data_IF_288675969514
#
_entry.id   IF_288675969514
#
_cell.length_a   1.000
_cell.length_b   1.000
_cell.length_c   1.000
_cell.angle_alpha   90.00
_cell.angle_beta   90.00
_cell.angle_gamma   90.00
#
_symmetry.space_group_name_H-M   'P 1'
#
loop_
_entity.id
_entity.type
_entity.pdbx_description
1 polymer ?
#
# COMPACT_ATOMS: atom_id res chain seq x y z
N UNK A 1 40.55 -26.32 -17.12
CA UNK A 1 39.43 -26.07 -17.12
C UNK A 1 39.30 -26.87 -15.77
N UNK A 2 38.83 -26.27 -14.91
CA UNK A 2 38.29 -26.06 -13.26
C UNK A 2 37.35 -27.54 -13.20
N UNK A 3 37.25 -28.22 -12.18
CA UNK A 3 36.62 -29.38 -11.51
C UNK A 3 35.07 -28.26 -11.19
N UNK A 4 35.57 -27.47 -10.41
CA UNK A 4 34.68 -25.85 -10.05
C UNK A 4 33.42 -26.20 -11.57
N UNK A 5 34.25 -25.47 -13.17
CA UNK A 5 33.51 -25.54 -14.10
C UNK A 5 32.53 -26.70 -14.80
N UNK A 6 33.05 -27.36 -14.71
CA UNK A 6 32.31 -28.95 -15.06
C UNK A 6 31.04 -29.16 -14.33
N UNK A 7 31.47 -28.75 -13.01
CA UNK A 7 30.25 -29.31 -12.23
C UNK A 7 29.09 -28.21 -11.99
N UNK A 8 29.23 -27.38 -12.41
CA UNK A 8 28.47 -25.72 -12.44
C UNK A 8 27.54 -26.22 -14.10
N UNK A 9 29.12 -26.46 -14.89
CA UNK A 9 27.78 -26.46 -16.31
C UNK A 9 27.23 -27.72 -16.49
N UNK A 10 27.52 -28.86 -15.43
CA UNK A 10 26.85 -30.12 -15.50
C UNK A 10 25.18 -29.73 -14.92
N UNK A 11 25.47 -29.08 -13.35
CA UNK A 11 24.14 -28.81 -12.93
C UNK A 11 23.32 -27.69 -13.77
N UNK A 12 24.04 -26.87 -14.10
CA UNK A 12 22.84 -25.93 -15.05
C UNK A 12 22.32 -26.83 -16.03
N UNK A 13 22.96 -27.94 -16.70
CA UNK A 13 22.43 -28.39 -18.16
C UNK A 13 21.50 -29.01 -17.92
N UNK A 14 21.58 -29.75 -16.38
CA UNK A 14 20.37 -30.48 -15.73
C UNK A 14 19.06 -30.25 -15.29
N UNK A 15 19.52 -28.98 -14.65
CA UNK A 15 17.76 -28.05 -14.65
C UNK A 15 17.59 -27.76 -15.81
N UNK A 16 18.15 -27.04 -16.87
CA UNK A 16 17.54 -26.65 -17.74
C UNK A 16 17.04 -27.74 -18.75
N UNK A 17 17.27 -28.82 -18.59
CA UNK A 17 16.95 -30.78 -19.38
C UNK A 17 15.32 -30.98 -18.24
N UNK A 18 15.35 -30.28 -17.29
CA UNK A 18 14.04 -30.76 -16.17
C UNK A 18 13.23 -29.36 -16.17
N UNK A 19 13.53 -28.57 -16.78
CA UNK A 19 12.40 -27.41 -17.03
C UNK A 19 11.16 -28.32 -17.96
N UNK A 20 9.80 -27.52 -17.54
CA UNK A 20 8.98 -28.48 -18.75
C UNK A 20 8.65 -27.24 -19.94
N UNK A 21 9.35 -27.94 -21.17
CA UNK A 21 8.83 -27.12 -21.98
C UNK A 21 7.79 -25.87 -22.33
N UNK A 22 8.20 -24.81 -22.56
CA UNK A 22 7.24 -23.66 -23.03
C UNK A 22 6.61 -24.16 -23.84
N UNK A 23 6.17 -24.67 -24.55
CA UNK A 23 5.62 -25.32 -25.82
C UNK A 23 4.23 -25.50 -25.47
N UNK A 24 3.34 -24.53 -25.32
CA UNK A 24 2.14 -24.48 -25.32
C UNK A 24 1.13 -23.49 -24.18
N UNK A 25 1.98 -22.80 -23.56
CA UNK A 25 1.14 -21.61 -23.24
C UNK A 25 0.66 -20.50 -23.47
N UNK A 26 1.27 -19.81 -24.83
CA UNK A 26 0.64 -19.00 -25.84
C UNK A 26 -0.26 -19.71 -26.34
N UNK A 27 -0.63 -20.99 -26.92
CA UNK A 27 -1.57 -21.60 -27.60
C UNK A 27 -2.90 -21.99 -26.89
N UNK A 28 -2.44 -22.07 -25.31
CA UNK A 28 -3.60 -22.13 -24.49
C UNK A 28 -4.07 -20.71 -23.95
N UNK A 29 -3.59 -20.10 -24.05
CA UNK A 29 -3.94 -18.36 -23.63
C UNK A 29 -4.85 -18.09 -24.83
N UNK A 30 -4.20 -17.89 -26.66
CA UNK A 30 -5.07 -17.85 -27.98
C UNK A 30 -6.67 -19.09 -27.58
N UNK A 31 -6.13 -19.92 -26.96
CA UNK A 31 -7.78 -20.99 -27.52
C UNK A 31 -8.80 -20.19 -26.72
N UNK A 32 -8.49 -20.38 -25.24
CA UNK A 32 -9.29 -19.63 -24.13
C UNK A 32 -9.85 -18.21 -24.37
N UNK A 33 -9.23 -17.49 -25.30
CA UNK A 33 -9.60 -16.23 -25.72
C UNK A 33 -10.81 -16.05 -27.04
N UNK A 34 -10.57 -17.13 -27.76
CA UNK A 34 -11.32 -17.52 -28.59
C UNK A 34 -13.34 -17.85 -28.02
N UNK A 35 -12.70 -18.60 -27.16
CA UNK A 35 -13.95 -19.31 -26.57
C UNK A 35 -14.76 -18.06 -25.56
N UNK A 36 -14.13 -17.35 -24.90
CA UNK A 36 -14.43 -16.16 -24.53
C UNK A 36 -15.81 -15.04 -25.41
N UNK A 37 -15.29 -15.04 -26.56
CA UNK A 37 -15.86 -14.38 -27.70
C UNK A 37 -17.00 -14.70 -27.88
N UNK A 38 -17.00 -16.42 -28.21
CA UNK A 38 -18.55 -16.69 -28.49
C UNK A 38 -19.15 -17.02 -27.39
N UNK A 39 -19.31 -16.91 -26.36
CA UNK A 39 -20.29 -16.98 -24.97
C UNK A 39 -20.56 -15.63 -24.97
N UNK A 40 -20.13 -14.24 -25.17
CA UNK A 40 -20.52 -12.85 -25.00
C UNK A 40 -21.70 -12.64 -25.98
N UNK A 41 -21.86 -13.33 -27.18
CA UNK A 41 -22.65 -12.90 -27.77
C UNK A 41 -24.19 -13.86 -27.45
N UNK A 42 -23.92 -14.65 -26.44
CA UNK A 42 -25.24 -15.85 -26.39
C UNK A 42 -26.30 -15.14 -24.96
N UNK A 43 -26.10 -13.80 -24.44
CA UNK A 43 -26.56 -14.03 -22.95
C UNK A 43 -26.99 -11.94 -23.32
N UNK A 44 -27.76 -11.60 -24.39
CA UNK A 44 -28.46 -10.31 -24.65
C UNK A 44 -29.93 -11.00 -25.01
N UNK A 45 -30.63 -11.31 -23.96
CA UNK A 45 -32.55 -11.64 -24.43
C UNK A 45 -32.92 -11.83 -22.61
N UNK A 46 -33.12 -11.39 -21.80
CA UNK A 46 -33.70 -10.76 -20.78
C UNK A 46 -34.28 -10.14 -19.84
N UNK A 47 -34.98 -9.10 -20.28
CA UNK A 47 -35.75 -8.27 -19.21
C UNK A 47 -36.56 -8.62 -17.92
N UNK A 48 -36.77 -8.34 -17.08
CA UNK A 48 -37.38 -8.90 -15.96
C UNK A 48 -37.29 -7.90 -14.73
N UNK A 49 -38.81 -6.71 -14.55
CA UNK A 49 -38.93 -4.87 -13.68
C UNK A 49 -39.37 -6.22 -12.49
N UNK A 50 -39.03 -5.68 -11.08
CA UNK A 50 -39.50 -5.79 -9.98
C UNK A 50 -39.32 -4.19 -9.25
N UNK A 51 -40.66 -4.39 -9.05
CA UNK A 51 -41.42 -2.92 -8.05
C UNK A 51 -41.38 -2.77 -6.70
N UNK A 52 -41.23 -1.82 -6.78
CA UNK A 52 -41.60 -0.74 -5.71
C UNK A 52 -42.17 -1.22 -4.70
N UNK A 53 -42.24 -1.40 -2.92
CA UNK A 53 -42.87 -1.25 -1.93
C UNK A 53 -42.47 0.11 -0.88
N UNK A 54 -43.93 0.07 -0.50
CA UNK A 54 -43.49 1.54 0.80
C UNK A 54 -43.61 1.43 1.94
N UNK A 55 -42.94 2.04 3.33
CA UNK A 55 -43.15 2.42 4.37
C UNK A 55 -44.00 1.86 5.24
N UNK A 56 -43.73 1.49 6.66
CA UNK A 56 -44.41 1.74 7.44
C UNK A 56 -42.90 2.14 9.11
N UNK A 57 -42.74 2.98 9.68
CA UNK A 57 -44.27 3.75 10.60
C UNK A 57 -44.76 3.07 11.86
N UNK A 58 -43.72 3.77 12.83
CA UNK A 58 -43.90 4.21 14.20
C UNK A 58 -43.80 3.82 15.70
N UNK A 59 -43.60 4.60 15.92
CA UNK A 59 -43.42 4.48 17.65
C UNK A 59 -43.63 5.93 18.14
N UNK A 60 -44.80 6.55 18.37
CA UNK A 60 -45.10 7.84 19.20
C UNK A 60 -45.24 7.33 20.50
N UNK A 61 -44.30 7.62 21.64
CA UNK A 61 -44.89 7.64 23.13
C UNK A 61 -45.60 8.68 23.32
N UNK A 62 -46.83 8.80 24.31
CA UNK A 62 -47.44 9.84 25.24
C UNK A 62 -47.08 9.45 26.40
N UNK A 63 -46.73 10.62 26.93
CA UNK A 63 -46.16 10.72 27.99
C UNK A 63 -46.52 11.81 28.45
N UNK A 64 -47.66 12.30 29.93
CA UNK A 64 -47.62 13.66 30.51
C UNK A 64 -47.02 13.63 32.01
N UNK A 65 -45.92 14.86 32.16
CA UNK A 65 -45.61 15.80 33.43
C UNK A 65 -44.57 15.17 33.73
N UNK A 66 -44.05 15.87 33.79
CA UNK A 66 -42.86 15.99 34.37
C UNK A 66 -41.30 16.91 33.78
N UNK A 67 -41.11 18.25 34.41
CA UNK A 67 -40.26 19.07 34.13
C UNK A 67 -38.88 18.31 34.26
N UNK A 68 -38.37 17.20 33.86
CA UNK A 68 -36.92 16.56 34.16
C UNK A 68 -36.26 16.79 32.33
N UNK A 69 -34.86 17.62 32.71
CA UNK A 69 -34.00 17.91 31.41
C UNK A 69 -33.90 16.64 30.63
N UNK A 70 -34.61 16.21 29.64
CA UNK A 70 -33.92 15.29 28.77
C UNK A 70 -32.19 15.26 28.61
N UNK A 71 -31.79 13.88 29.49
CA UNK A 71 -30.70 13.42 29.29
C UNK A 71 -30.53 12.85 28.07
N UNK A 72 -30.18 13.85 26.44
CA UNK A 72 -29.50 13.34 25.23
C UNK A 72 -28.25 12.41 26.06
N UNK A 73 -28.40 10.98 25.78
CA UNK A 73 -27.45 10.53 25.81
C UNK A 73 -26.16 11.00 24.71
N UNK A 74 -25.11 11.67 24.44
CA UNK A 74 -24.06 12.00 24.04
C UNK A 74 -22.86 10.87 24.10
N UNK A 75 -23.32 9.65 23.52
CA UNK A 75 -22.41 8.80 23.42
C UNK A 75 -21.51 9.29 23.24
N UNK A 76 -20.63 9.74 22.79
CA UNK A 76 -19.09 10.32 21.93
C UNK A 76 -18.28 9.56 21.57
N UNK A 77 -19.00 8.97 20.31
CA UNK A 77 -18.06 7.53 19.65
C UNK A 77 -16.84 7.92 19.17
N UNK A 78 -15.85 7.59 20.21
CA UNK A 78 -14.65 7.97 19.58
C UNK A 78 -13.73 7.88 18.68
N UNK A 79 -13.42 8.69 18.23
CA UNK A 79 -13.15 8.52 16.67
C UNK A 79 -12.12 7.23 16.25
N UNK A 80 -12.23 6.20 15.67
CA UNK A 80 -11.02 4.38 15.30
C UNK A 80 -9.99 6.23 15.16
N UNK A 81 -8.62 5.29 15.67
CA UNK A 81 -7.24 5.50 15.69
C UNK A 81 -7.02 5.23 13.76
N UNK A 82 -6.66 6.71 13.15
CA UNK A 82 -6.31 6.66 12.24
C UNK A 82 -4.57 6.41 11.59
N UNK A 83 -4.46 6.48 10.33
CA UNK A 83 -2.73 6.33 10.11
C UNK A 83 -2.70 7.41 8.98
N UNK A 84 -1.56 8.02 8.52
CA UNK A 84 -1.25 8.82 7.25
C UNK A 84 -0.37 7.84 6.18
N UNK A 85 -1.19 7.75 5.12
CA UNK A 85 -0.46 7.00 3.87
C UNK A 85 0.34 8.17 3.14
N UNK A 86 1.46 8.11 2.94
CA UNK A 86 1.85 9.29 1.39
C UNK A 86 2.69 8.28 0.64
N UNK A 87 2.33 8.77 -0.50
CA UNK A 87 2.81 8.05 -1.70
C UNK A 87 2.98 9.23 -3.20
N UNK A 88 4.25 9.42 -3.48
CA UNK A 88 5.05 10.97 -4.27
C UNK A 88 4.06 12.04 -3.55
N UNK A 89 3.85 13.27 -3.82
CA UNK A 89 3.66 14.35 -3.66
C UNK A 89 1.63 14.36 -3.04
N UNK A 90 1.05 13.17 -2.60
CA UNK A 90 -0.27 12.96 -1.92
C UNK A 90 -0.35 12.30 -0.89
N UNK A 91 -1.23 12.40 -0.23
CA UNK A 91 -1.63 11.64 0.89
C UNK A 91 -3.12 11.71 1.43
N UNK A 92 -3.10 10.57 1.99
CA UNK A 92 -4.76 10.58 2.70
C UNK A 92 -3.83 9.51 4.19
N UNK A 93 -5.31 9.91 4.71
CA UNK A 93 -5.37 9.44 5.97
C UNK A 93 -6.91 8.12 5.89
N UNK A 94 -6.13 7.10 6.63
CA UNK A 94 -6.61 5.57 6.60
C UNK A 94 -6.99 5.69 7.95
N UNK A 95 -8.13 4.38 8.43
CA UNK A 95 -8.45 3.42 9.90
C UNK A 95 -6.77 2.94 9.75
N UNK A 96 -6.34 2.81 11.36
CA UNK A 96 -5.08 2.33 11.38
C UNK A 96 -5.41 0.96 11.25
N UNK A 97 -6.25 0.32 11.59
CA UNK A 97 -6.41 -1.36 11.02
C UNK A 97 -6.48 -1.66 9.51
N UNK A 98 -6.02 -0.56 8.58
CA UNK A 98 -6.00 -1.09 7.69
C UNK A 98 -4.16 -1.87 7.33
N UNK A 99 -4.63 -3.25 6.54
CA UNK A 99 -3.13 -3.61 6.14
C UNK A 99 -2.87 -2.82 5.06
N UNK A 100 -1.46 -3.19 4.61
CA UNK A 100 -1.10 -3.19 3.75
C UNK A 100 -1.20 -4.30 2.35
N UNK A 101 -1.14 -4.01 1.06
CA UNK A 101 -1.27 -5.56 0.66
C UNK A 101 -1.72 -4.54 -0.75
N UNK A 102 -2.05 -5.69 -1.89
CA UNK A 102 -2.98 -5.13 -2.97
C UNK A 102 -4.32 -5.39 -2.70
N UNK A 103 -4.87 -4.84 -3.75
CA UNK A 103 -6.66 -4.88 -3.70
C UNK A 103 -7.24 -6.24 -4.38
N UNK A 104 -5.98 -6.79 -4.47
CA UNK A 104 -6.37 -7.90 -5.38
C UNK A 104 -6.27 -9.16 -4.37
N UNK A 105 -5.68 -9.00 -3.57
CA UNK A 105 -5.26 -10.04 -2.66
C UNK A 105 -5.76 -11.40 -1.63
N UNK A 106 -7.25 -10.44 -1.52
CA UNK A 106 -8.30 -11.18 -0.59
C UNK A 106 -8.29 -12.50 -1.62
N UNK A 107 -8.10 -12.40 -3.01
CA UNK A 107 -8.75 -13.33 -3.67
C UNK A 107 -7.48 -14.69 -3.53
N UNK A 108 -6.69 -14.92 -3.32
CA UNK A 108 -5.38 -15.75 -2.82
C UNK A 108 -5.51 -16.24 -1.77
N UNK A 109 -6.35 -15.31 -0.79
CA UNK A 109 -6.23 -15.86 1.21
C UNK A 109 -7.15 -16.46 1.31
N UNK A 110 -8.30 -16.53 0.38
CA UNK A 110 -9.84 -17.30 0.47
C UNK A 110 -10.36 -16.57 2.03
N UNK A 111 -9.90 -15.46 2.56
CA UNK A 111 -11.23 -14.53 2.84
C UNK A 111 -12.22 -14.05 1.82
N UNK A 112 -13.59 -13.68 2.45
CA UNK A 112 -14.69 -13.89 2.10
C UNK A 112 -14.80 -12.18 1.98
N UNK A 113 -14.69 -11.00 2.32
CA UNK A 113 -15.01 -9.84 1.24
C UNK A 113 -13.55 -9.06 1.57
N UNK A 114 -12.20 -9.59 1.77
CA UNK A 114 -10.87 -8.90 2.09
C UNK A 114 -11.05 -7.48 3.22
N UNK A 115 -10.25 -7.87 4.24
CA UNK A 115 -9.66 -6.54 5.00
C UNK A 115 -9.66 -5.50 4.42
N UNK A 116 -9.87 -4.87 4.68
CA UNK A 116 -9.13 -3.04 3.26
C UNK A 116 -7.43 -3.05 3.95
N UNK A 117 -7.22 -3.14 2.79
CA UNK A 117 -6.00 -2.36 2.34
C UNK A 117 -5.54 -1.28 1.58
N UNK A 118 -4.25 -0.85 1.77
CA UNK A 118 -3.49 0.02 1.48
C UNK A 118 -2.95 -0.73 0.41
N UNK A 119 -2.77 -0.36 -1.09
CA UNK A 119 -2.28 -0.75 -2.20
C UNK A 119 -1.24 0.33 -2.67
N UNK A 120 -0.16 0.26 -2.88
CA UNK A 120 1.02 0.92 -3.32
C UNK A 120 1.45 0.28 -4.97
N UNK A 121 1.92 1.11 -5.95
CA UNK A 121 3.07 0.74 -7.20
C UNK A 121 3.83 0.14 -6.50
N UNK A 122 4.22 -0.97 -7.25
CA UNK A 122 5.35 -1.83 -7.35
C UNK A 122 5.05 -3.24 -6.82
N UNK A 123 3.77 -2.99 -5.81
CA UNK A 123 3.44 -4.49 -5.45
C UNK A 123 2.81 -5.65 -6.34
N UNK A 124 3.50 -6.68 -5.77
CA UNK A 124 3.31 -8.04 -7.04
C UNK A 124 1.92 -8.29 -6.99
N UNK A 125 1.16 -8.03 -7.93
CA UNK A 125 -0.36 -8.61 -8.84
C UNK A 125 -0.24 -9.65 -8.71
N UNK A 126 -0.86 -10.67 -8.40
CA UNK A 126 -1.20 -12.14 -9.14
C UNK A 126 -2.24 -11.83 -9.73
N UNK A 127 -2.53 -12.35 -11.24
CA UNK A 127 -3.51 -12.46 -12.15
C UNK A 127 -4.69 -13.36 -12.21
N UNK A 128 -4.68 -13.62 -11.00
CA UNK A 128 -6.03 -14.87 -10.82
C UNK A 128 -7.51 -14.07 -10.96
N UNK A 129 -8.35 -14.86 -11.69
CA UNK A 129 -9.72 -14.09 -12.19
C UNK A 129 -10.47 -14.46 -11.54
N UNK A 130 -10.80 -13.77 -10.10
CA UNK A 130 -11.36 -13.45 -9.00
C UNK A 130 -12.62 -12.73 -9.73
N UNK A 131 -13.61 -13.03 -8.80
CA UNK A 131 -14.98 -11.77 -9.34
C UNK A 131 -15.83 -11.76 -7.93
N UNK A 132 -15.48 -10.59 -7.62
CA UNK A 132 -14.78 -8.95 -7.74
C UNK A 132 -13.53 -9.51 -8.21
N UNK A 133 -12.75 -8.74 -8.57
CA UNK A 133 -11.31 -8.45 -9.06
C UNK A 133 -10.47 -7.57 -7.94
N UNK A 134 -11.48 -6.49 -7.35
CA UNK A 134 -10.46 -5.48 -6.37
C UNK A 134 -11.98 -5.83 -4.70
N UNK A 135 -11.31 -5.81 -3.79
CA UNK A 135 -11.33 -5.41 -2.51
C UNK A 135 -11.93 -3.96 -2.02
N UNK A 136 -11.64 -3.75 -1.13
CA UNK A 136 -11.82 -2.97 0.18
C UNK A 136 -10.46 -1.83 0.26
N UNK A 137 -10.32 -0.89 0.04
CA UNK A 137 -9.13 -0.23 0.33
C UNK A 137 -8.49 1.08 -0.58
N UNK A 138 -7.48 1.52 -0.38
CA UNK A 138 -6.95 2.36 -0.81
C UNK A 138 -5.76 2.02 -2.16
N UNK A 139 -5.95 2.51 -3.35
CA UNK A 139 -4.59 2.31 -4.09
C UNK A 139 -4.46 3.47 -4.44
N UNK A 140 -2.65 3.70 -5.07
CA UNK A 140 -2.19 4.88 -5.20
C UNK A 140 -1.89 4.10 -6.70
N UNK A 141 -1.96 5.14 -7.64
CA UNK A 141 -1.31 5.31 -8.92
C UNK A 141 -0.84 5.88 -9.81
N UNK A 142 0.32 5.95 -10.98
CA UNK A 142 0.25 6.85 -11.90
C UNK A 142 -0.19 7.17 -12.53
N UNK A 143 -0.76 7.89 -13.49
CA UNK A 143 -1.21 8.67 -14.39
C UNK A 143 -2.98 8.51 -14.13
N UNK A 144 -3.35 9.04 -15.42
CA UNK A 144 -4.91 9.18 -15.75
C UNK A 144 -5.68 7.68 -16.26
N UNK A 145 -5.07 6.78 -16.03
CA UNK A 145 -5.35 5.95 -16.82
C UNK A 145 -7.15 5.42 -17.41
N UNK A 146 -7.80 5.10 -17.97
CA UNK A 146 -9.20 4.79 -17.86
C UNK A 146 -9.51 3.13 -17.86
N UNK A 147 -10.20 3.50 -16.97
CA UNK A 147 -10.66 1.92 -16.13
C UNK A 147 -11.57 2.10 -15.23
N UNK A 148 -11.39 2.84 -14.61
CA UNK A 148 -12.49 3.56 -13.48
C UNK A 148 -13.69 3.83 -14.25
N UNK A 149 -14.83 3.95 -13.45
CA UNK A 149 -16.28 3.76 -13.92
C UNK A 149 -16.35 5.69 -13.60
N UNK A 150 -16.54 6.50 -14.82
CA UNK A 150 -16.12 7.49 -15.00
C UNK A 150 -16.96 8.67 -14.34
N UNK A 151 -16.40 8.87 -12.76
CA UNK A 151 -16.61 9.68 -11.56
C UNK A 151 -15.39 10.79 -12.14
N UNK A 152 -15.73 12.07 -11.89
CA UNK A 152 -14.96 13.32 -11.56
C UNK A 152 -14.67 13.07 -10.48
N UNK A 153 -13.14 14.09 -10.43
CA UNK A 153 -11.97 14.02 -9.21
C UNK A 153 -13.13 14.17 -7.88
N UNK A 154 -12.95 13.90 -6.47
CA UNK A 154 -13.55 13.99 -5.64
C UNK A 154 -14.76 13.68 -5.75
N UNK A 155 -15.03 13.06 -6.36
CA UNK A 155 -16.70 12.27 -5.79
C UNK A 155 -16.66 10.90 -5.64
N UNK A 156 -17.69 10.65 -4.82
CA UNK A 156 -17.29 9.37 -4.39
C UNK A 156 -18.65 9.00 -4.88
N UNK A 157 -18.83 7.90 -5.36
CA UNK A 157 -20.23 7.03 -6.05
C UNK A 157 -20.76 5.66 -5.60
N UNK A 158 -21.72 5.01 -5.78
CA UNK A 158 -21.71 3.45 -5.67
C UNK A 158 -21.11 3.01 -6.86
N UNK A 159 -20.58 1.76 -6.21
CA UNK A 159 -20.22 0.93 -7.52
C UNK A 159 -21.32 0.28 -8.20
N UNK A 160 -21.15 0.22 -9.87
CA UNK A 160 -22.06 -0.69 -10.67
C UNK A 160 -20.98 -1.65 -11.68
N UNK A 161 -20.17 -1.98 -11.20
CA UNK A 161 -18.98 -2.88 -11.79
C UNK A 161 -19.11 -4.15 -10.97
N UNK A 162 -18.89 -5.22 -12.26
CA UNK A 162 -18.78 -6.45 -11.34
C UNK A 162 -17.23 -6.54 -10.63
N UNK A 163 -16.59 -5.75 -10.93
CA UNK A 163 -15.06 -5.70 -10.98
C UNK A 163 -14.20 -5.49 -8.87
N UNK A 164 -15.93 -4.74 -8.50
CA UNK A 164 -15.80 -4.28 -7.10
C UNK A 164 -16.80 -5.06 -5.92
N UNK A 165 -16.61 -4.98 -4.80
CA UNK A 165 -17.54 -5.81 -4.11
C UNK A 165 -19.05 -5.02 -4.19
N UNK A 166 -20.20 -5.68 -3.69
CA UNK A 166 -22.05 -5.66 -4.37
C UNK A 166 -21.79 -4.33 -2.94
N UNK A 167 -22.15 -3.58 -3.41
CA UNK A 167 -22.83 -2.22 -2.97
C UNK A 167 -21.75 -1.40 -2.02
N UNK A 168 -20.18 -1.75 -2.50
CA UNK A 168 -19.22 -0.41 -2.45
C UNK A 168 -19.32 0.54 -2.95
N UNK A 169 -18.75 1.30 -2.77
CA UNK A 169 -18.59 3.06 -2.67
C UNK A 169 -17.14 3.09 -3.19
N UNK A 170 -17.08 3.95 -4.22
CA UNK A 170 -15.64 4.24 -4.93
C UNK A 170 -15.73 5.70 -4.84
N UNK A 171 -14.82 6.40 -4.95
CA UNK A 171 -14.10 7.39 -4.94
C UNK A 171 -12.79 7.49 -5.31
N UNK A 172 -12.61 8.85 -6.60
CA UNK A 172 -10.82 9.16 -6.80
C UNK A 172 -10.66 10.68 -6.27
N UNK A 173 -9.29 10.63 -6.20
CA UNK A 173 -8.92 12.21 -6.54
C UNK A 173 -7.40 12.17 -6.98
N UNK A 174 -7.19 13.20 -7.41
CA UNK A 174 -5.50 13.22 -8.26
C UNK A 174 -4.86 14.55 -7.98
N UNK A 175 -3.65 14.62 -8.35
CA UNK A 175 -2.82 15.73 -7.65
C UNK A 175 -1.62 15.43 -9.32
N UNK A 176 -0.87 16.00 -9.50
CA UNK A 176 -0.04 16.10 -10.30
C UNK A 176 -0.19 14.67 -11.72
N UNK A 177 0.80 13.81 -11.42
CA UNK A 177 0.31 12.64 -12.29
C UNK A 177 0.45 11.90 -11.29
N UNK A 178 -0.24 11.79 -10.04
CA UNK A 178 -0.09 10.99 -8.86
C UNK A 178 -2.06 10.74 -8.75
N UNK A 179 -2.82 9.66 -8.70
CA UNK A 179 -4.00 9.23 -8.08
C UNK A 179 -4.32 8.64 -6.90
N UNK A 180 -5.06 8.37 -6.15
CA UNK A 180 -5.97 8.16 -5.09
C UNK A 180 -7.61 7.28 -5.14
N UNK A 181 -7.53 6.03 -5.38
CA UNK A 181 -8.43 5.08 -5.64
C UNK A 181 -9.09 5.16 -4.19
N UNK A 182 -10.36 4.80 -3.80
CA UNK A 182 -11.25 4.50 -2.43
C UNK A 182 -11.95 3.85 -3.23
N UNK A 183 -11.87 2.26 -2.68
CA UNK A 183 -13.39 1.44 -2.00
C UNK A 183 -13.26 0.68 -0.81
N UNK A 184 -14.45 1.58 -0.54
CA UNK A 184 -15.30 1.28 1.09
C UNK A 184 -16.64 0.56 1.06
N UNK A 185 -16.97 -0.07 2.12
CA UNK A 185 -18.39 -0.57 2.53
C UNK A 185 -19.74 0.55 2.54
N UNK A 186 -18.73 1.83 2.71
CA UNK A 186 -20.28 2.44 3.10
C UNK A 186 -19.81 3.98 2.37
N UNK A 187 -20.41 4.64 1.67
CA UNK A 187 -20.12 6.25 1.60
C UNK A 187 -19.61 6.89 2.53
N UNK A 188 -19.78 6.93 3.77
CA UNK A 188 -19.13 7.72 5.04
C UNK A 188 -18.01 7.32 5.04
N UNK A 189 -17.55 6.27 4.85
CA UNK A 189 -16.04 6.21 4.70
C UNK A 189 -15.51 6.47 3.81
N UNK A 190 -15.65 6.16 2.80
CA UNK A 190 -14.80 6.86 1.04
C UNK A 190 -15.03 7.92 1.18
N UNK A 191 -16.19 8.88 1.80
CA UNK A 191 -16.11 10.14 1.70
C UNK A 191 -15.07 10.59 2.37
N UNK A 192 -14.69 9.66 4.03
CA UNK A 192 -13.63 10.41 5.00
C UNK A 192 -12.18 10.69 4.56
N UNK A 193 -12.12 8.44 3.92
CA UNK A 193 -11.01 8.57 3.37
C UNK A 193 -10.59 9.65 2.19
N UNK A 194 -11.09 9.87 1.10
CA UNK A 194 -11.20 10.89 0.20
C UNK A 194 -10.82 11.99 0.65
N UNK A 195 -11.71 12.72 1.56
CA UNK A 195 -11.75 13.49 1.81
C UNK A 195 -10.47 14.04 2.48
N UNK A 196 -10.02 13.45 3.20
CA UNK A 196 -8.53 13.65 3.74
C UNK A 196 -7.14 13.86 2.49
N UNK A 197 -7.88 14.16 1.38
CA UNK A 197 -6.67 13.76 -0.02
C UNK A 197 -6.22 15.26 0.32
N UNK A 198 -4.90 14.96 0.11
CA UNK A 198 -3.77 16.12 0.03
C UNK A 198 -3.05 16.17 -0.94
N UNK A 199 -2.83 17.19 -1.80
CA UNK A 199 -1.31 17.25 -2.47
C UNK A 199 -0.60 17.88 -1.83
N UNK A 200 0.69 17.30 -1.15
CA UNK A 200 2.50 17.71 -0.41
C UNK A 200 3.13 18.35 -1.27
N UNK A 201 3.15 20.17 -1.24
CA UNK A 201 3.64 20.66 -1.74
C UNK A 201 5.12 21.50 -1.07
N UNK A 202 5.00 20.70 0.34
CA UNK A 202 6.17 20.70 1.44
C UNK A 202 6.97 19.69 1.96
N UNK A 203 6.15 19.57 2.87
CA UNK A 203 6.35 18.57 4.10
C UNK A 203 5.23 17.76 4.29
N UNK A 204 5.26 16.21 3.85
CA UNK A 204 3.57 15.72 4.10
C UNK A 204 3.68 15.59 5.81
N UNK A 205 2.44 14.66 6.25
CA UNK A 205 1.88 15.13 7.54
C UNK A 205 3.17 14.06 8.34
N UNK A 206 3.68 13.11 7.85
CA UNK A 206 5.07 12.69 8.79
C UNK A 206 6.42 13.37 8.56
N UNK A 207 6.58 14.57 8.26
CA UNK A 207 7.29 15.20 7.91
C UNK A 207 8.56 15.22 6.77
N UNK A 208 8.23 14.53 5.99
CA UNK A 208 9.10 13.90 4.12
C UNK A 208 8.55 14.58 3.31
N UNK A 209 9.64 15.30 2.47
CA UNK A 209 9.66 16.09 1.96
C UNK A 209 9.33 15.49 -0.03
N UNK A 210 8.26 15.90 -0.46
CA UNK A 210 8.22 15.07 -2.14
C UNK A 210 8.91 14.84 -2.72
N UNK A 211 10.52 15.61 -2.01
CA UNK A 211 11.68 15.24 -3.49
C UNK A 211 13.12 14.96 -2.27
N UNK A 212 13.64 14.20 -2.66
CA UNK A 212 14.92 14.15 -1.85
C UNK A 212 15.75 15.69 -1.10
N UNK A 213 15.77 15.53 0.16
CA UNK A 213 16.52 16.76 0.97
C UNK A 213 16.98 16.14 2.64
N UNK A 214 17.64 16.83 2.94
CA UNK A 214 17.74 16.96 4.54
C UNK A 214 15.83 17.36 5.28
N UNK A 215 15.27 16.18 5.81
CA UNK A 215 14.76 16.33 6.69
C UNK A 215 14.69 17.17 8.08
N UNK A 216 14.01 17.84 8.59
CA UNK A 216 13.90 18.58 9.57
C UNK A 216 13.74 17.43 10.97
N UNK A 217 14.72 17.52 11.68
CA UNK A 217 15.29 15.97 13.22
C UNK A 217 13.33 16.09 12.94
N UNK A 218 13.23 14.60 13.43
CA UNK A 218 11.94 13.78 14.33
C UNK A 218 11.76 14.42 15.53
N UNK A 219 10.65 14.60 15.72
CA UNK A 219 10.37 15.02 17.56
C UNK A 219 10.96 13.92 18.38
N UNK A 220 11.02 14.28 19.75
CA UNK A 220 11.80 13.58 20.61
C UNK A 220 10.66 12.17 20.79
N UNK A 221 11.12 10.64 20.39
CA UNK A 221 10.77 9.56 21.27
C UNK A 221 10.17 9.03 19.61
N UNK A 222 10.79 9.57 18.40
CA UNK A 222 9.82 9.20 17.35
C UNK A 222 11.20 9.15 16.38
N UNK A 223 11.18 8.45 15.21
CA UNK A 223 11.73 8.02 14.48
C UNK A 223 10.86 8.27 13.04
N UNK A 224 11.30 9.14 12.12
CA UNK A 224 10.84 9.75 10.87
C UNK A 224 11.58 8.74 9.55
N UNK A 225 10.66 7.67 8.84
CA UNK A 225 11.39 7.07 7.47
C UNK A 225 10.64 8.14 6.51
N UNK A 226 11.85 8.13 5.29
CA UNK A 226 11.14 9.06 4.22
C UNK A 226 12.03 8.26 2.73
N UNK A 227 11.31 7.36 2.61
CA UNK A 227 11.91 6.45 1.33
C UNK A 227 11.71 7.09 0.04
N UNK A 228 12.68 7.37 -0.73
CA UNK A 228 12.57 8.16 -2.13
C UNK A 228 13.27 7.25 -3.10
N UNK A 229 12.28 6.74 -4.58
CA UNK A 229 12.70 6.27 -5.46
C UNK A 229 13.25 7.78 -6.48
N UNK A 230 14.33 7.49 -7.21
CA UNK A 230 14.94 8.28 -8.33
C UNK A 230 14.58 9.46 -7.93
N UNK A 231 14.98 9.98 -6.31
CA UNK A 231 14.73 11.08 -5.62
C UNK A 231 13.36 11.77 -5.81
N UNK A 232 12.22 11.34 -6.11
CA UNK A 232 11.08 11.35 -5.77
C UNK A 232 10.87 10.83 -4.24
N UNK A 233 9.88 11.27 -3.13
CA UNK A 233 9.45 10.68 -1.90
C UNK A 233 8.20 9.41 -2.61
N UNK A 234 8.54 8.24 -2.38
CA UNK A 234 7.87 7.16 -2.55
C UNK A 234 6.88 6.74 -0.96
N UNK A 235 7.14 6.72 0.23
CA UNK A 235 6.76 6.67 1.17
C UNK A 235 6.97 7.29 2.25
N UNK A 236 6.15 7.47 3.34
CA UNK A 236 6.90 7.90 4.18
C UNK A 236 6.25 7.27 5.77
N UNK A 237 7.06 7.22 6.81
CA UNK A 237 6.55 6.81 8.05
C UNK A 237 6.97 7.69 9.57
N UNK A 238 6.33 7.68 10.22
CA UNK A 238 6.60 7.96 11.38
C UNK A 238 6.61 7.37 12.43
N UNK A 239 7.50 6.55 12.71
CA UNK A 239 7.16 5.43 13.52
C UNK A 239 7.27 6.21 15.00
N UNK A 240 6.84 5.44 16.03
CA UNK A 240 6.32 5.57 17.62
C UNK A 240 6.82 4.92 19.20
N UNK A 241 6.61 5.27 19.86
CA UNK A 241 6.52 4.32 21.61
C UNK A 241 8.04 3.27 20.78
N UNK A 242 7.84 2.18 21.49
CA UNK A 242 7.84 1.14 21.20
C UNK A 242 9.36 0.39 19.78
N UNK A 243 9.02 0.92 19.03
CA UNK A 243 8.57 0.76 17.41
C UNK A 243 10.18 1.95 16.99
N UNK A 244 9.78 3.14 17.28
CA UNK A 244 10.55 4.23 17.38
C UNK A 244 12.09 4.06 18.12
N UNK A 245 11.85 2.89 19.35
CA UNK A 245 12.96 2.74 20.23
C UNK A 245 14.13 1.41 20.03
N UNK A 246 13.05 0.75 19.66
CA UNK A 246 13.92 -0.46 18.66
C UNK A 246 14.49 -0.08 17.49
N UNK A 247 13.72 0.75 16.79
CA UNK A 247 14.44 1.05 15.80
C UNK A 247 15.67 2.15 15.78
N UNK A 248 15.61 2.72 16.54
CA UNK A 248 16.80 3.32 17.27
C UNK A 248 18.18 2.44 17.60
N UNK A 249 18.09 1.89 18.54
CA UNK A 249 17.99 0.54 18.93
C UNK A 249 18.97 -0.09 18.02
N UNK A 250 18.34 -0.83 17.10
CA UNK A 250 19.01 -1.41 15.63
C UNK A 250 20.25 -0.51 14.99
N UNK A 251 19.93 0.49 14.78
CA UNK A 251 20.11 1.33 13.56
C UNK A 251 22.18 2.07 14.96
N UNK A 252 21.73 2.18 15.76
CA UNK A 252 22.96 2.21 16.64
C UNK A 252 23.56 1.05 17.43
N UNK A 253 22.93 -0.69 17.13
CA UNK A 253 23.91 -1.41 17.31
C UNK A 253 24.25 -2.01 15.96
N UNK A 254 24.71 -1.32 15.04
CA UNK A 254 25.27 -2.00 13.71
C UNK A 254 26.85 -1.59 13.93
N UNK A 255 27.40 -2.76 12.75
CA UNK A 255 28.37 -2.33 12.95
C UNK A 255 29.56 -1.58 12.17
N UNK A 256 30.09 -0.76 13.05
CA UNK A 256 30.81 0.46 12.35
C UNK A 256 31.69 -0.70 11.17
N UNK A 257 31.98 0.49 10.15
CA UNK A 257 32.41 0.26 8.89
C UNK A 257 33.47 1.30 8.27
N UNK A 258 34.85 1.16 7.80
CA UNK A 258 35.64 2.70 7.99
C UNK A 258 34.77 2.99 6.64
N UNK A 259 34.93 4.11 6.27
CA UNK A 259 33.97 5.09 5.35
C UNK A 259 34.85 4.60 3.60
N UNK A 260 33.57 4.21 3.29
CA UNK A 260 33.18 3.71 1.37
C UNK A 260 33.02 4.86 0.37
N UNK A 261 34.08 5.65 -0.23
CA UNK A 261 33.01 6.73 -0.69
C UNK A 261 32.23 5.83 -2.15
N UNK A 262 30.74 6.35 -1.65
CA UNK A 262 29.73 5.52 -2.67
C UNK A 262 29.90 7.25 -3.73
N UNK A 263 29.46 6.32 -4.97
CA UNK A 263 28.96 7.61 -6.26
C UNK A 263 28.03 8.25 -5.48
N UNK A 264 27.67 9.08 -5.55
CA UNK A 264 26.25 10.35 -6.01
C UNK A 264 25.38 9.72 -7.14
N UNK A 265 25.10 8.90 -6.88
CA UNK A 265 23.81 8.09 -7.61
C UNK A 265 22.54 8.50 -7.47
N UNK A 266 21.59 8.81 -8.09
CA UNK A 266 19.87 8.89 -7.85
C UNK A 266 19.49 7.17 -8.21
N UNK A 267 18.83 7.02 -6.95
CA UNK A 267 18.34 5.30 -6.56
C UNK A 267 17.66 5.44 -5.62
N UNK A 268 17.16 4.53 -5.11
CA UNK A 268 16.34 4.24 -4.02
C UNK A 268 17.31 3.85 -2.62
N UNK A 269 16.67 5.30 -1.96
CA UNK A 269 17.12 5.12 -0.55
C UNK A 269 15.76 5.52 0.30
N UNK A 270 16.40 5.10 1.65
CA UNK A 270 15.66 5.67 2.78
C UNK A 270 16.66 6.89 3.35
N UNK A 271 16.23 7.91 4.19
CA UNK A 271 16.55 8.47 4.73
C UNK A 271 15.55 8.77 6.20
N UNK A 272 16.59 8.51 7.47
CA UNK A 272 16.13 8.06 8.74
C UNK A 272 16.65 8.87 9.52
N UNK A 273 15.50 9.89 10.31
CA UNK A 273 16.15 10.76 11.23
C UNK A 273 15.20 10.66 12.66
N UNK A 274 16.07 10.36 13.54
CA UNK A 274 15.38 10.70 15.32
C UNK A 274 15.51 11.98 15.26
N UNK A 275 15.24 12.54 17.06
CA UNK A 275 15.55 13.80 17.57
C UNK A 275 17.26 14.22 17.29
N UNK A 276 18.38 13.33 17.29
CA UNK A 276 19.28 13.43 17.69
C UNK A 276 20.27 12.75 16.34
N UNK A 277 19.97 11.91 15.35
CA UNK A 277 20.89 11.38 14.31
C UNK A 277 20.24 11.49 13.07
N UNK A 278 20.01 11.54 12.11
CA UNK A 278 20.21 11.61 10.76
C UNK A 278 20.66 10.56 9.79
N UNK A 279 20.74 9.60 9.26
CA UNK A 279 21.30 8.66 8.35
C UNK A 279 19.81 8.34 6.81
N UNK A 280 21.05 8.07 6.18
CA UNK A 280 20.60 7.04 4.67
C UNK A 280 20.80 6.20 4.48
N UNK A 281 19.92 5.10 4.00
CA UNK A 281 20.41 3.40 4.12
C UNK A 281 20.48 4.02 2.17
N UNK A 282 21.09 3.47 1.71
CA UNK A 282 21.14 3.19 -0.19
C UNK A 282 20.65 1.70 -0.33
N UNK A 283 19.71 1.64 -1.07
CA UNK A 283 18.87 0.37 -1.09
C UNK A 283 19.49 -0.13 -2.74
N UNK A 284 20.55 0.52 -3.71
CA UNK A 284 20.71 0.27 -4.76
C UNK A 284 21.74 0.17 -4.76
N UNK A 285 22.54 1.33 -4.95
CA UNK A 285 24.40 1.85 -5.05
C UNK A 285 24.81 1.31 -4.00
N UNK A 286 25.94 0.60 -3.66
CA UNK A 286 26.37 0.77 -2.18
C UNK A 286 25.53 -0.34 -1.41
N UNK A 287 24.70 -0.92 -1.46
CA UNK A 287 24.01 -2.42 -1.21
C UNK A 287 25.04 -2.24 0.03
N UNK A 288 24.56 -2.44 1.12
CA UNK A 288 24.91 -2.92 2.26
C UNK A 288 25.66 -2.13 3.30
N UNK A 289 25.18 -0.33 2.76
CA UNK A 289 25.82 0.28 3.55
C UNK A 289 24.93 1.34 3.99
N UNK A 290 24.73 2.06 4.79
CA UNK A 290 24.28 2.63 5.81
C UNK A 290 25.00 3.91 6.50
N UNK A 291 24.85 5.72 6.62
CA UNK A 291 25.04 6.25 7.28
C UNK A 291 24.24 6.55 8.48
N UNK A 292 24.94 7.18 9.62
CA UNK A 292 23.92 7.18 10.61
C UNK A 292 25.01 7.69 11.91
N UNK A 293 24.46 9.52 11.67
CA UNK A 293 25.12 9.85 13.06
C UNK A 293 26.78 10.50 12.55
N UNK A 294 26.68 10.37 11.04
CA UNK A 294 28.24 10.65 10.45
C UNK A 294 29.15 9.16 10.54
N UNK A 295 28.12 8.44 11.05
CA UNK A 295 29.36 7.27 11.15
C UNK A 295 28.84 5.95 10.04
N UNK A 296 29.62 5.00 9.39
CA UNK A 296 29.27 4.08 8.07
C UNK A 296 28.81 3.05 9.22
N UNK A 297 27.86 1.75 9.02
CA UNK A 297 27.70 0.98 9.55
C UNK A 297 27.59 0.10 7.96
N UNK A 298 27.31 -1.16 8.62
CA UNK A 298 26.98 -2.35 7.80
C UNK A 298 25.42 -2.78 7.94
N UNK A 299 24.92 -2.92 7.16
CA UNK A 299 23.31 -2.29 6.87
C UNK A 299 22.61 -4.45 7.06
N UNK A 300 21.93 -4.29 8.42
CA UNK A 300 21.60 -5.71 8.75
C UNK A 300 20.49 -5.65 8.36
N UNK A 301 20.00 -7.15 8.90
CA UNK A 301 18.59 -7.41 8.47
C UNK A 301 17.52 -6.63 9.42
N UNK A 302 17.62 -6.20 10.69
CA UNK A 302 17.48 -5.49 11.39
C UNK A 302 17.25 -4.11 11.19
N UNK A 303 18.26 -3.46 10.53
CA UNK A 303 17.88 -2.44 10.18
C UNK A 303 17.06 -2.26 9.03
N UNK A 304 17.25 -3.09 7.69
CA UNK A 304 15.95 -3.28 6.66
C UNK A 304 14.81 -3.52 7.45
N UNK A 305 14.22 -4.29 8.46
CA UNK A 305 13.32 -4.87 8.65
C UNK A 305 12.45 -3.34 9.32
N UNK A 306 13.45 -2.45 9.67
CA UNK A 306 12.72 -0.76 10.26
C UNK A 306 12.41 -0.16 8.93
N UNK A 307 13.56 -0.01 8.19
CA UNK A 307 13.68 1.09 7.04
C UNK A 307 12.49 0.39 5.78
N UNK A 308 11.82 -0.93 5.94
CA UNK A 308 11.05 -1.49 4.74
C UNK A 308 9.80 -1.69 5.38
N UNK A 309 9.59 -2.08 6.63
CA UNK A 309 8.62 -2.33 7.34
C UNK A 309 7.89 -0.78 8.32
N UNK A 310 6.44 -0.54 6.94
CA UNK A 310 5.77 -1.68 7.02
C UNK A 310 5.11 -1.08 5.49
N UNK A 311 4.83 -2.03 4.62
CA UNK A 311 4.14 -2.00 3.35
C UNK A 311 4.81 -2.12 2.39
N UNK A 312 6.50 -2.29 2.79
CA UNK A 312 7.46 -2.68 1.47
C UNK A 312 7.15 -3.65 0.50
N UNK A 313 6.56 -3.76 -0.58
CA UNK A 313 6.44 -4.72 -1.37
C UNK A 313 7.22 -5.14 -2.34
N UNK A 314 8.60 -4.29 -2.68
CA UNK A 314 9.70 -4.64 -3.07
C UNK A 314 10.55 -5.97 -3.07
N UNK A 315 11.21 -5.98 -4.28
CA UNK A 315 12.46 -7.15 -3.71
C UNK A 315 13.16 -6.42 -2.39
N UNK A 316 13.76 -7.56 -1.91
CA UNK A 316 14.80 -7.44 -0.68
C UNK A 316 16.20 -7.18 -1.50
N UNK A 317 16.78 -6.72 -1.38
CA UNK A 317 18.67 -6.60 -1.96
C UNK A 317 18.79 -8.10 -1.88
N UNK A 318 19.44 -8.60 -2.73
CA UNK A 318 20.31 -9.94 -2.98
C UNK A 318 20.61 -10.33 -1.35
N UNK A 319 20.13 -11.88 -1.04
CA UNK A 319 21.01 -12.26 -0.09
C UNK A 319 19.78 -11.95 1.30
N UNK A 320 18.92 -11.61 1.16
CA UNK A 320 18.37 -10.81 2.35
C UNK A 320 16.80 -11.20 2.87
N UNK A 321 16.61 -12.13 3.44
CA UNK A 321 15.12 -12.61 3.61
C UNK A 321 14.47 -12.22 4.75
N UNK A 322 13.33 -11.70 4.90
CA UNK A 322 12.15 -10.75 6.32
C UNK A 322 11.62 -11.98 6.31
N UNK A 323 11.94 -12.08 7.55
CA UNK A 323 10.85 -13.21 8.52
C UNK A 323 9.67 -11.98 9.49
N UNK A 324 8.50 -12.16 9.03
CA UNK A 324 7.62 -11.52 9.63
C UNK A 324 7.45 -11.67 11.12
N UNK A 325 8.12 -10.80 11.45
CA UNK A 325 7.73 -10.33 13.63
C UNK A 325 6.54 -10.21 13.80
N UNK A 326 5.78 -11.18 14.45
CA UNK A 326 4.37 -11.13 14.69
C UNK A 326 4.00 -10.54 16.29
#
# INVERSE_FOLDING_TARGET
MSELEERLGSTLRGVAEAAPGAVGLADAARTRSRARRRRRTALASAAGVVAVAAVVGGVALLGSGGDEPSRVATDTVEPAPTRVETWHDVSVTVPADWGHGNLDDWCSNGESDGSPVVERPGAVSIDILCTPMYGYGVQFSEGGGAGFEAFSPGTVNRSVSEDYPEGSWQGYEQAGGTRVLVVAPTRKEAEAVLGSFQHVTGVDANGCAPRDGEPGKAPAGQVRLCRYLDGGLEQSELLTGQDAADAVAALDAAPDRPALACPNVVGSSVVVTSAEKTGVVQLETCAGLFGWGGVQHDLTADILHWVLSPGWTGQAPDGITFEPRR
#
